data_IF_607962222388
#
_entry.id   IF_607962222388
#
_cell.length_a   1.000
_cell.length_b   1.000
_cell.length_c   1.000
_cell.angle_alpha   90.00
_cell.angle_beta   90.00
_cell.angle_gamma   90.00
#
_symmetry.space_group_name_H-M   'P 1'
#
loop_
_entity.id
_entity.type
_entity.pdbx_description
1 polymer ?
#
# COMPACT_ATOMS: atom_id res chain seq x y z
N UNK A 1 12.66 -5.75 12.25
CA UNK A 1 11.50 -4.37 11.83
C UNK A 1 10.22 -5.12 12.28
N UNK A 2 10.24 -4.30 13.86
CA UNK A 2 8.72 -4.09 14.79
C UNK A 2 8.23 -3.56 13.25
N UNK A 3 6.92 -3.87 13.05
CA UNK A 3 5.70 -3.45 12.33
C UNK A 3 5.10 -3.18 13.22
N UNK A 4 4.92 -1.66 13.22
CA UNK A 4 4.08 -1.05 15.03
C UNK A 4 2.62 -1.52 14.60
N UNK A 5 2.01 -2.18 15.05
CA UNK A 5 0.85 -2.58 14.92
C UNK A 5 0.02 -1.87 14.89
N UNK A 6 -0.15 -0.18 15.73
CA UNK A 6 -1.16 0.53 16.30
C UNK A 6 -1.58 1.38 14.80
N UNK A 7 -1.35 0.91 13.34
CA UNK A 7 -1.93 1.21 12.26
C UNK A 7 -3.24 0.25 11.93
N UNK A 8 -3.47 -0.71 12.75
CA UNK A 8 -4.48 -1.74 12.12
C UNK A 8 -5.73 -1.56 12.82
N UNK A 9 -5.68 -1.65 13.80
CA UNK A 9 -6.31 -1.14 15.29
C UNK A 9 -7.81 -0.83 15.33
N UNK A 10 -8.05 0.43 13.51
CA UNK A 10 -9.21 0.90 13.79
C UNK A 10 -10.42 -0.07 12.70
N UNK A 11 -9.61 -1.10 12.62
CA UNK A 11 -10.90 -2.03 11.66
C UNK A 11 -11.21 -2.86 12.50
N UNK A 12 -12.84 -2.74 12.86
CA UNK A 12 -13.75 -4.16 13.40
C UNK A 12 -13.25 -5.17 12.43
N UNK A 13 -13.62 -6.56 12.91
CA UNK A 13 -14.12 -7.55 12.75
C UNK A 13 -15.34 -7.67 11.37
N UNK A 14 -16.55 -6.70 11.38
CA UNK A 14 -16.91 -6.56 10.35
C UNK A 14 -16.50 -6.26 8.77
N UNK A 15 -15.12 -5.20 9.37
CA UNK A 15 -14.64 -4.40 8.03
C UNK A 15 -13.80 -5.12 7.28
N UNK A 16 -13.01 -6.09 8.60
CA UNK A 16 -12.16 -7.07 7.90
C UNK A 16 -12.83 -7.67 6.75
N UNK A 17 -14.22 -8.52 7.23
CA UNK A 17 -15.07 -9.55 6.68
C UNK A 17 -15.56 -8.69 5.59
N UNK A 18 -15.72 -7.98 5.42
CA UNK A 18 -15.88 -6.66 3.77
C UNK A 18 -14.96 -6.48 3.02
N UNK A 19 -13.44 -6.48 3.36
CA UNK A 19 -13.07 -6.10 2.53
C UNK A 19 -12.17 -7.80 2.39
N UNK A 20 -12.67 -8.80 2.56
CA UNK A 20 -12.36 -9.97 2.50
C UNK A 20 -12.94 -10.17 1.42
N UNK A 21 -14.47 -10.13 1.82
CA UNK A 21 -15.63 -10.73 0.19
C UNK A 21 -15.44 -9.60 -0.68
N UNK A 22 -14.94 -8.51 -0.88
CA UNK A 22 -14.69 -7.27 -1.74
C UNK A 22 -13.18 -8.25 -2.56
N UNK A 23 -12.14 -8.68 -1.78
CA UNK A 23 -10.92 -8.96 -2.24
C UNK A 23 -11.00 -10.39 -2.81
N UNK A 24 -12.54 -11.49 -2.39
CA UNK A 24 -12.77 -12.68 -2.99
C UNK A 24 -13.71 -12.25 -4.32
N UNK A 25 -14.04 -11.76 -4.71
CA UNK A 25 -15.08 -10.88 -5.46
C UNK A 25 -13.86 -10.69 -6.83
N UNK A 26 -13.37 -9.42 -6.02
CA UNK A 26 -12.38 -8.73 -7.63
C UNK A 26 -11.25 -9.76 -7.60
N UNK A 27 -11.16 -10.51 -6.81
CA UNK A 27 -9.96 -11.57 -7.14
C UNK A 27 -8.23 -10.63 -6.61
N UNK A 28 -8.50 -9.26 -6.19
CA UNK A 28 -7.60 -8.57 -5.90
C UNK A 28 -7.63 -8.24 -4.87
N UNK A 29 -5.67 -8.29 -4.35
CA UNK A 29 -5.65 -7.95 -2.50
C UNK A 29 -5.41 -6.49 -2.30
N UNK A 30 -6.43 -6.19 -1.58
CA UNK A 30 -6.80 -4.71 -0.88
C UNK A 30 -5.53 -4.03 0.16
N UNK A 31 -5.58 -3.27 -0.19
CA UNK A 31 -4.39 -2.61 0.97
C UNK A 31 -5.29 -1.16 1.76
N UNK A 32 -5.39 -1.65 3.05
CA UNK A 32 -5.77 -0.43 3.78
C UNK A 32 -5.43 0.65 4.47
N UNK A 33 -5.26 1.83 4.37
CA UNK A 33 -4.48 3.21 4.76
C UNK A 33 -5.25 3.70 5.52
N UNK A 34 -5.32 4.14 6.70
CA UNK A 34 -5.85 4.77 7.66
C UNK A 34 -6.31 6.69 7.37
N UNK A 35 -5.02 7.28 6.66
CA UNK A 35 -5.27 8.51 5.74
C UNK A 35 -3.71 8.43 4.91
N UNK A 36 -4.62 7.87 3.67
CA UNK A 36 -3.56 7.94 2.78
C UNK A 36 -2.89 9.13 2.14
N UNK A 37 -1.71 8.94 2.61
CA UNK A 37 -0.82 10.61 2.10
C UNK A 37 -1.24 10.33 0.55
N UNK A 38 -1.01 11.58 -0.12
CA UNK A 38 -1.50 11.93 -1.26
C UNK A 38 -0.27 10.91 -2.28
N UNK A 39 -0.81 10.31 -3.59
CA UNK A 39 -0.03 9.80 -4.30
C UNK A 39 0.86 10.89 -4.86
N UNK A 40 2.08 10.31 -4.95
CA UNK A 40 3.54 10.86 -5.01
C UNK A 40 3.32 11.26 -6.64
N UNK A 41 3.15 12.86 -6.82
CA UNK A 41 3.52 12.72 -8.63
C UNK A 41 5.02 12.68 -8.70
N UNK A 42 5.23 11.93 -9.16
CA UNK A 42 6.75 11.36 -9.22
C UNK A 42 6.92 11.75 -11.41
N UNK A 43 8.23 12.73 -11.23
CA UNK A 43 8.71 12.89 -12.17
C UNK A 43 9.81 11.78 -13.08
N UNK A 44 9.75 11.85 -13.92
CA UNK A 44 10.28 10.78 -14.60
C UNK A 44 11.22 10.15 -14.43
N UNK A 45 12.65 11.18 -14.10
CA UNK A 45 14.10 10.39 -13.39
C UNK A 45 13.56 9.89 -11.92
N UNK A 46 13.06 10.16 -11.40
CA UNK A 46 12.29 9.74 -10.04
C UNK A 46 11.79 8.26 -10.02
N UNK A 47 11.08 7.81 -11.36
CA UNK A 47 10.06 6.80 -11.55
C UNK A 47 11.07 6.11 -12.27
N UNK A 48 12.36 6.04 -12.78
CA UNK A 48 13.06 5.43 -13.25
C UNK A 48 14.11 4.47 -11.63
N UNK A 49 14.52 5.66 -11.18
CA UNK A 49 14.98 5.22 -10.05
C UNK A 49 14.30 4.30 -9.28
N UNK A 50 13.17 4.50 -9.44
CA UNK A 50 12.53 3.84 -8.27
C UNK A 50 12.26 1.84 -9.19
N UNK A 51 12.02 2.00 -10.89
CA UNK A 51 12.09 0.83 -11.31
C UNK A 51 13.77 0.30 -11.43
N UNK A 52 14.68 0.72 -11.42
CA UNK A 52 15.84 0.24 -11.18
C UNK A 52 16.09 -0.62 -9.64
N UNK A 53 15.36 -0.18 -8.54
CA UNK A 53 15.11 -0.76 -7.52
C UNK A 53 14.30 -1.50 -7.50
N UNK A 54 12.73 -1.67 -7.81
CA UNK A 54 12.25 -2.38 -8.04
C UNK A 54 12.94 -4.01 -8.73
N UNK A 55 13.67 -3.56 -9.63
CA UNK A 55 14.65 -4.77 -10.24
C UNK A 55 15.12 -5.22 -9.65
N UNK A 56 15.84 -4.90 -8.84
CA UNK A 56 17.60 -5.39 -8.18
C UNK A 56 16.55 -6.30 -6.54
N UNK A 57 15.60 -5.45 -6.25
CA UNK A 57 14.66 -6.06 -4.98
C UNK A 57 13.96 -7.09 -5.03
N UNK A 58 13.29 -7.28 -6.21
CA UNK A 58 12.12 -7.78 -6.67
C UNK A 58 10.85 -8.01 -6.17
N UNK A 59 10.71 -6.42 -6.18
CA UNK A 59 9.58 -6.18 -5.22
C UNK A 59 9.11 -4.91 -6.12
N UNK A 60 7.52 -4.62 -5.73
CA UNK A 60 7.18 -3.31 -6.08
C UNK A 60 6.65 -2.51 -5.22
N UNK A 61 7.52 -1.04 -5.48
CA UNK A 61 7.23 -0.15 -4.89
C UNK A 61 6.24 0.93 -5.15
N UNK A 62 5.38 1.55 -3.88
CA UNK A 62 4.30 2.50 -3.95
C UNK A 62 4.83 3.62 -3.68
N UNK A 63 4.81 5.09 -3.98
CA UNK A 63 4.99 5.93 -3.68
C UNK A 63 4.07 6.89 -3.38
N UNK A 64 4.04 7.43 -2.08
CA UNK A 64 3.48 8.46 -1.64
C UNK A 64 4.10 9.86 -1.27
N UNK A 65 3.38 10.59 -1.08
CA UNK A 65 3.82 12.01 -0.54
C UNK A 65 4.37 11.74 0.50
N UNK A 66 5.13 12.66 1.47
CA UNK A 66 5.45 12.47 2.69
C UNK A 66 4.24 13.99 3.26
N UNK A 67 3.94 13.35 4.89
CA UNK A 67 3.00 14.76 4.96
C UNK A 67 3.35 15.49 5.69
#
# INVERSE_FOLDING_TARGET
MDFDHAYADYIDEEGIAAIKELENETGKCLLAYYSPPGTAHLTREQLQKIKELETKLCVRLVAYENH
#
